data_IF_436400576975
#
_entry.id   IF_436400576975
#
_cell.length_a   1.000
_cell.length_b   1.000
_cell.length_c   1.000
_cell.angle_alpha   90.00
_cell.angle_beta   90.00
_cell.angle_gamma   90.00
#
_symmetry.space_group_name_H-M   'P 1'
#
loop_
_entity.id
_entity.type
_entity.pdbx_description
1 polymer ?
#
# COMPACT_ATOMS: atom_id res chain seq x y z
N UNK A 1 5.77 -0.45 -25.15
CA UNK A 1 4.56 -0.41 -23.75
C UNK A 1 5.66 -1.44 -22.77
N UNK A 2 6.16 -1.00 -22.22
CA UNK A 2 6.33 -1.85 -20.87
C UNK A 2 5.51 -2.51 -20.11
N UNK A 3 5.94 -3.78 -20.02
CA UNK A 3 4.86 -4.53 -19.16
C UNK A 3 5.34 -4.30 -17.98
N UNK A 4 4.78 -3.55 -17.25
CA UNK A 4 5.09 -3.04 -15.75
C UNK A 4 4.96 -5.03 -15.15
N UNK A 5 5.82 -5.77 -15.64
CA UNK A 5 5.55 -6.93 -14.62
C UNK A 5 6.66 -7.29 -13.14
N UNK A 6 6.03 -7.11 -12.25
CA UNK A 6 6.21 -7.77 -10.85
C UNK A 6 6.16 -9.19 -10.15
N UNK A 7 7.03 -9.77 -9.79
CA UNK A 7 7.05 -10.73 -9.39
C UNK A 7 5.88 -11.27 -8.28
N UNK A 8 5.09 -12.58 -8.04
CA UNK A 8 4.68 -12.75 -7.44
C UNK A 8 5.04 -12.45 -5.53
N UNK A 9 6.45 -12.98 -5.46
CA UNK A 9 7.39 -12.79 -4.55
C UNK A 9 7.09 -10.71 -3.82
N UNK A 10 7.23 -9.98 -5.10
CA UNK A 10 6.98 -8.52 -4.94
C UNK A 10 5.64 -8.46 -4.51
N UNK A 11 4.54 -8.66 -4.61
CA UNK A 11 3.16 -8.38 -4.63
C UNK A 11 3.27 -8.57 -2.79
N UNK A 12 3.47 -10.28 -2.80
CA UNK A 12 3.60 -10.79 -1.17
C UNK A 12 4.42 -9.70 0.15
N UNK A 13 5.45 -9.40 -0.87
CA UNK A 13 6.55 -8.50 0.17
C UNK A 13 5.57 -6.92 0.38
N UNK A 14 5.07 -6.34 -0.25
CA UNK A 14 4.14 -5.10 -0.50
C UNK A 14 3.19 -5.99 0.52
N UNK A 15 2.23 -7.34 0.59
CA UNK A 15 1.25 -7.29 0.88
C UNK A 15 1.73 -6.87 2.95
N UNK A 16 3.19 -8.22 2.81
CA UNK A 16 3.36 -8.07 4.38
C UNK A 16 3.75 -6.60 4.72
N UNK A 17 4.95 -5.86 4.06
CA UNK A 17 4.50 -4.57 5.10
C UNK A 17 3.82 -3.82 4.90
N UNK A 18 2.55 -3.69 4.36
CA UNK A 18 0.90 -2.91 3.90
C UNK A 18 -0.18 -3.56 5.61
N UNK A 19 0.55 -4.78 5.84
CA UNK A 19 -0.14 -5.69 6.86
C UNK A 19 0.30 -5.46 7.93
N UNK A 20 1.41 -4.96 8.05
CA UNK A 20 2.39 -4.02 9.51
C UNK A 20 2.62 -2.76 9.78
N UNK A 21 2.03 -2.14 8.70
CA UNK A 21 2.31 -0.16 8.84
C UNK A 21 1.57 0.10 8.10
N UNK A 22 1.10 1.52 7.66
CA UNK A 22 1.09 2.89 6.49
C UNK A 22 2.25 2.67 6.49
N UNK A 23 2.45 2.48 4.95
CA UNK A 23 3.71 2.94 4.08
C UNK A 23 3.46 4.20 2.90
N UNK A 24 4.14 4.77 2.69
CA UNK A 24 3.97 6.12 1.49
C UNK A 24 4.47 5.42 0.25
N UNK A 25 3.79 5.32 -0.68
CA UNK A 25 4.03 4.90 -2.31
C UNK A 25 5.41 5.13 -2.40
N UNK A 26 6.59 6.76 -2.20
CA UNK A 26 7.71 6.51 -2.39
C UNK A 26 8.51 5.70 -1.12
N UNK A 27 8.46 5.31 -0.17
CA UNK A 27 8.78 4.62 1.02
C UNK A 27 8.60 3.26 0.46
N UNK A 28 7.55 2.84 0.45
CA UNK A 28 7.35 1.44 -0.23
C UNK A 28 8.30 1.03 -1.53
N UNK A 29 8.49 2.18 -2.52
CA UNK A 29 9.45 1.52 -3.75
C UNK A 29 10.65 1.74 -3.31
N UNK A 30 10.91 2.53 -1.85
CA UNK A 30 12.31 2.14 -1.75
C UNK A 30 12.84 1.05 -1.05
N UNK A 31 12.22 0.63 -0.04
CA UNK A 31 11.76 -0.86 1.15
C UNK A 31 11.87 -2.17 0.03
N UNK A 32 11.24 -1.76 -1.15
CA UNK A 32 11.05 -3.15 -2.10
C UNK A 32 11.89 -3.08 -3.45
N UNK A 33 12.66 -1.74 -3.36
CA UNK A 33 13.81 -1.48 -4.40
C UNK A 33 12.61 -1.74 -6.00
N UNK A 34 11.41 -1.39 -5.82
CA UNK A 34 10.38 -1.55 -7.15
C UNK A 34 10.66 0.19 -7.92
N UNK A 35 10.17 -0.04 -8.76
CA UNK A 35 10.01 1.08 -9.74
C UNK A 35 8.40 2.15 -8.86
N UNK A 36 8.64 3.09 -8.52
CA UNK A 36 7.29 3.91 -7.71
C UNK A 36 5.81 3.42 -8.97
N UNK A 37 6.14 3.37 -10.54
CA UNK A 37 5.04 2.58 -11.15
C UNK A 37 4.67 1.16 -10.79
N UNK A 38 5.66 0.45 -10.99
CA UNK A 38 5.69 -0.91 -10.50
C UNK A 38 4.51 -0.83 -8.97
N UNK A 39 5.01 -0.35 -8.01
CA UNK A 39 4.74 -0.25 -6.48
C UNK A 39 3.02 0.47 -6.66
N UNK A 40 2.93 1.67 -7.45
CA UNK A 40 1.48 2.21 -7.24
C UNK A 40 0.75 1.12 -8.32
N UNK A 41 1.32 0.36 -9.56
CA UNK A 41 0.30 -0.66 -9.77
C UNK A 41 0.25 -1.63 -9.07
N UNK A 42 0.96 -2.83 -8.22
CA UNK A 42 0.75 -3.37 -7.27
C UNK A 42 -0.56 -3.31 -6.31
N UNK A 43 -0.24 -1.91 -5.75
CA UNK A 43 -1.18 -1.18 -4.58
C UNK A 43 -2.60 -0.95 -5.12
N UNK A 44 -2.26 -0.50 -6.20
CA UNK A 44 -3.62 -0.56 -6.84
C UNK A 44 -4.63 -1.47 -6.94
N UNK A 45 -3.46 -3.00 -7.66
CA UNK A 45 -4.25 -4.51 -7.88
C UNK A 45 -4.86 -4.41 -6.37
N UNK A 46 -4.16 -4.29 -5.40
CA UNK A 46 -4.60 -4.99 -4.11
C UNK A 46 -5.60 -4.27 -3.17
N UNK A 47 -5.89 -2.76 -4.07
CA UNK A 47 -7.11 -2.01 -3.52
C UNK A 47 -7.91 -2.68 -4.44
N UNK A 48 -8.21 -3.23 -5.74
CA UNK A 48 -9.17 -3.97 -6.65
C UNK A 48 -9.55 -4.51 -5.83
N UNK A 49 -8.46 -5.72 -5.09
CA UNK A 49 -8.77 -6.96 -4.39
C UNK A 49 -9.47 -6.42 -3.12
N UNK A 50 -9.67 -5.55 -2.85
CA UNK A 50 -9.70 -5.59 -1.51
C UNK A 50 -9.21 -5.55 -0.30
N UNK A 51 -7.76 -5.92 -0.40
CA UNK A 51 -7.13 -6.87 0.28
C UNK A 51 -6.04 -5.05 1.00
N UNK A 52 -5.81 -4.50 0.58
CA UNK A 52 -5.09 -2.76 0.55
C UNK A 52 -6.45 -1.88 0.66
N UNK A 53 -6.15 -0.72 1.08
CA UNK A 53 -6.54 1.04 1.07
C UNK A 53 -5.71 2.06 1.04
N UNK A 54 -6.06 3.10 0.30
CA UNK A 54 -5.64 4.29 0.16
C UNK A 54 -5.96 4.72 2.02
N UNK A 55 -4.79 5.14 2.51
CA UNK A 55 -5.44 6.13 3.87
C UNK A 55 -4.69 7.33 3.95
N UNK A 56 -5.65 8.72 3.76
CA UNK A 56 -5.35 10.27 3.84
C UNK A 56 -5.27 10.27 5.64
N UNK A 57 -4.20 10.74 5.64
CA UNK A 57 -3.72 11.40 6.95
C UNK A 57 -3.43 12.49 6.60
N UNK A 58 -4.78 13.55 6.64
CA UNK A 58 -4.38 15.09 6.73
C UNK A 58 -3.96 15.55 5.21
N UNK A 59 -2.42 15.48 5.49
CA UNK A 59 -2.18 16.42 4.25
C UNK A 59 -1.24 15.27 3.21
N UNK A 60 -0.85 13.67 3.99
CA UNK A 60 -0.15 12.82 3.24
C UNK A 60 -1.17 11.48 3.10
N UNK A 61 -0.87 10.99 1.78
CA UNK A 61 -1.39 9.72 1.47
C UNK A 61 -0.18 8.32 2.09
N UNK A 62 -1.33 7.79 2.68
CA UNK A 62 -0.60 5.88 3.11
C UNK A 62 -1.37 5.22 2.63
N UNK A 63 -0.77 3.85 2.65
CA UNK A 63 -1.11 2.56 2.15
C UNK A 63 -0.93 1.60 3.23
N UNK A 64 -2.09 1.00 2.96
CA UNK A 64 -2.18 -0.13 4.37
C UNK A 64 -3.12 -0.99 4.00
N UNK A 65 -2.88 -2.43 4.67
CA UNK A 65 -4.14 -3.44 4.37
C UNK A 65 -5.44 -2.69 5.15
N UNK A 66 -6.35 -2.81 4.54
CA UNK A 66 -7.76 -2.71 4.61
C UNK A 66 -8.53 -2.95 6.24
N UNK A 67 -7.99 -3.62 6.36
CA UNK A 67 -8.19 -3.89 7.82
C UNK A 67 -7.21 -3.03 9.08
N UNK A 68 -6.28 -2.70 8.85
CA UNK A 68 -5.24 -2.07 9.31
C UNK A 68 -6.06 0.28 9.03
N UNK A 69 -6.44 0.22 8.09
CA UNK A 69 -7.05 1.43 7.73
C UNK A 69 -8.53 1.61 8.52
N UNK A 70 -9.38 0.62 8.27
CA UNK A 70 -10.43 0.35 9.36
C UNK A 70 -9.78 0.81 10.56
N UNK A 71 -8.99 0.04 11.21
CA UNK A 71 -8.23 0.36 12.84
C UNK A 71 -8.21 1.73 12.82
N UNK A 72 -7.41 2.19 11.97
CA UNK A 72 -6.98 3.83 11.80
C UNK A 72 -7.97 4.55 11.98
N UNK A 73 -8.75 4.70 10.73
CA UNK A 73 -10.08 5.38 10.76
C UNK A 73 -10.86 5.50 11.95
N UNK A 74 -11.10 3.96 12.62
CA UNK A 74 -11.97 4.29 13.97
C UNK A 74 -11.15 4.94 15.14
N UNK A 75 -9.87 4.57 15.12
CA UNK A 75 -8.61 5.17 16.20
C UNK A 75 -9.36 6.72 16.17
N UNK A 76 -9.20 7.76 14.57
CA UNK A 76 -9.46 8.63 14.80
C UNK A 76 -11.02 9.71 14.50
N UNK A 77 -11.58 8.61 14.10
CA UNK A 77 -13.06 9.19 14.51
C UNK A 77 -13.28 9.26 15.59
N UNK A 78 -12.66 8.52 16.46
CA UNK A 78 -12.37 8.63 18.61
C UNK A 78 -11.82 9.93 19.19
N UNK A 79 -11.13 10.33 18.51
CA UNK A 79 -10.93 11.61 18.58
C UNK A 79 -11.07 13.09 18.58
#
# INVERSE_FOLDING_TARGET
>A
MAEVTYTEEEKKKVLDQLSKKTWKIPELAKITQLDKAKVKKIVQDLIDQGIAGYWSSGSTTYVATKQYIEELEKKRAQG
#
